data_IF_421998747046
#
_entry.id   IF_421998747046
#
_cell.length_a   1.000
_cell.length_b   1.000
_cell.length_c   1.000
_cell.angle_alpha   90.00
_cell.angle_beta   90.00
_cell.angle_gamma   90.00
#
_symmetry.space_group_name_H-M   'P 1'
#
loop_
_entity.id
_entity.type
_entity.pdbx_description
1 polymer ?
#
# COMPACT_ATOMS: atom_id res chain seq x y z
N UNK A 1 63.87 -35.00 11.64
CA UNK A 1 62.95 -34.02 12.67
C UNK A 1 63.18 -35.29 13.82
N UNK A 2 63.87 -34.59 14.67
CA UNK A 2 63.67 -35.05 16.34
C UNK A 2 62.72 -35.32 16.98
N UNK A 3 62.47 -36.56 17.48
CA UNK A 3 61.15 -36.14 18.38
C UNK A 3 60.98 -34.69 19.01
N UNK A 4 61.67 -34.16 19.35
CA UNK A 4 61.82 -32.89 20.53
C UNK A 4 60.94 -31.92 19.52
N UNK A 5 61.59 -31.54 18.34
CA UNK A 5 60.60 -30.75 17.09
C UNK A 5 59.13 -30.57 16.84
N UNK A 6 58.89 -32.29 17.20
CA UNK A 6 57.43 -32.40 17.01
C UNK A 6 56.82 -32.60 18.06
N UNK A 7 57.32 -32.31 18.97
CA UNK A 7 56.42 -32.48 20.64
C UNK A 7 56.43 -30.35 20.81
N UNK A 8 57.62 -29.65 20.34
CA UNK A 8 57.50 -28.32 19.75
C UNK A 8 56.41 -27.84 19.02
N UNK A 9 56.31 -28.11 17.87
CA UNK A 9 55.31 -28.13 16.78
C UNK A 9 53.93 -28.39 17.58
N UNK A 10 53.29 -29.09 17.69
CA UNK A 10 52.15 -29.65 18.65
C UNK A 10 51.82 -28.86 19.52
N UNK A 11 52.62 -28.62 20.67
CA UNK A 11 52.77 -27.72 21.75
C UNK A 11 52.09 -25.75 20.81
N UNK A 12 52.57 -25.38 19.87
CA UNK A 12 52.61 -24.44 19.92
C UNK A 12 51.24 -24.66 18.99
N UNK A 13 50.90 -25.64 17.73
CA UNK A 13 49.42 -25.58 17.36
C UNK A 13 48.35 -25.63 18.10
N UNK A 14 49.03 -26.21 19.82
CA UNK A 14 47.88 -26.42 20.26
C UNK A 14 47.46 -24.56 21.23
N UNK A 15 48.63 -24.00 21.65
CA UNK A 15 48.80 -22.73 21.75
C UNK A 15 47.74 -21.83 20.73
N UNK A 16 48.01 -22.16 19.69
CA UNK A 16 47.21 -21.15 18.40
C UNK A 16 46.13 -21.36 18.31
N UNK A 17 45.57 -22.70 18.84
CA UNK A 17 44.31 -22.84 18.56
C UNK A 17 43.28 -22.62 19.85
N UNK A 18 44.29 -22.86 21.10
CA UNK A 18 43.32 -22.14 22.43
C UNK A 18 43.20 -20.52 22.28
N UNK A 19 44.11 -19.99 21.94
CA UNK A 19 44.33 -18.48 21.65
C UNK A 19 42.91 -17.81 20.69
N UNK A 20 42.97 -18.69 19.53
CA UNK A 20 41.66 -18.65 18.97
C UNK A 20 40.43 -18.68 18.76
N UNK A 21 40.07 -20.01 19.80
CA UNK A 21 39.29 -20.46 20.69
C UNK A 21 38.54 -19.21 21.77
N UNK A 22 39.94 -18.87 22.42
CA UNK A 22 39.24 -17.58 23.20
C UNK A 22 39.01 -16.35 22.99
N UNK A 23 39.29 -15.92 21.55
CA UNK A 23 38.92 -14.92 20.92
C UNK A 23 37.86 -15.17 20.35
N UNK A 24 37.85 -15.80 19.75
CA UNK A 24 36.49 -16.40 19.18
C UNK A 24 34.82 -16.13 20.53
N UNK A 25 35.13 -16.87 21.76
CA UNK A 25 34.67 -16.78 22.51
C UNK A 25 34.10 -15.40 22.95
N UNK A 26 34.94 -14.78 23.44
CA UNK A 26 35.32 -13.12 23.64
C UNK A 26 34.27 -12.27 22.63
N UNK A 27 34.48 -12.24 20.85
CA UNK A 27 34.17 -11.52 20.26
C UNK A 27 32.55 -12.50 20.01
N UNK A 28 32.28 -13.30 20.00
CA UNK A 28 30.98 -13.86 20.40
C UNK A 28 30.18 -13.12 21.79
N UNK A 29 30.76 -13.18 23.04
CA UNK A 29 30.46 -12.59 24.06
C UNK A 29 29.92 -11.26 23.66
N UNK A 30 31.23 -10.40 23.63
CA UNK A 30 30.85 -9.03 23.14
C UNK A 30 30.06 -8.64 22.20
N UNK A 31 29.31 -9.43 21.55
CA UNK A 31 28.26 -9.34 20.29
C UNK A 31 26.97 -9.57 21.19
N UNK A 32 27.20 -10.53 22.02
CA UNK A 32 26.03 -10.98 23.32
C UNK A 32 25.72 -10.34 24.53
N UNK A 33 26.66 -10.00 24.61
CA UNK A 33 26.42 -8.94 26.18
C UNK A 33 26.65 -7.25 25.76
N UNK A 34 27.03 -6.93 24.74
CA UNK A 34 27.04 -5.30 24.13
C UNK A 34 25.89 -4.69 24.24
N UNK A 35 24.89 -5.59 24.29
CA UNK A 35 23.06 -5.19 24.04
C UNK A 35 23.25 -4.92 25.45
N UNK A 36 22.77 -3.71 26.21
CA UNK A 36 22.23 -3.28 27.22
C UNK A 36 21.11 -3.55 27.16
N UNK A 37 20.46 -3.97 28.64
CA UNK A 37 19.10 -4.10 28.86
C UNK A 37 17.88 -3.17 27.95
N UNK A 38 18.86 -2.04 27.94
CA UNK A 38 18.16 -0.55 27.23
C UNK A 38 18.02 -1.26 25.79
N UNK A 39 19.01 -0.98 24.95
CA UNK A 39 18.65 -2.04 23.93
C UNK A 39 17.87 -3.43 23.36
N UNK A 40 17.83 -4.00 24.42
CA UNK A 40 16.40 -5.11 24.24
C UNK A 40 15.14 -4.95 24.42
N UNK A 41 14.80 -3.25 25.41
CA UNK A 41 13.47 -3.17 24.74
C UNK A 41 13.28 -2.41 23.15
N UNK A 42 12.52 -3.06 22.61
CA UNK A 42 11.97 -2.87 21.60
C UNK A 42 11.51 -1.45 21.52
N UNK A 43 12.16 -0.68 20.73
CA UNK A 43 11.64 0.54 20.70
C UNK A 43 9.81 0.70 21.08
N UNK A 44 8.99 1.97 21.97
CA UNK A 44 7.48 1.87 21.99
C UNK A 44 7.45 1.59 20.37
N UNK A 45 6.30 0.73 20.49
CA UNK A 45 5.62 0.43 19.08
C UNK A 45 5.15 2.03 18.81
N UNK A 46 5.64 2.78 17.74
CA UNK A 46 5.40 4.11 17.33
C UNK A 46 3.96 4.27 17.53
N UNK A 47 3.55 4.97 18.37
CA UNK A 47 1.96 5.68 18.15
C UNK A 47 1.35 5.55 16.95
N UNK A 48 0.28 4.47 16.78
CA UNK A 48 -0.43 4.02 15.64
C UNK A 48 -0.35 5.83 14.71
N UNK A 49 0.21 5.42 14.03
CA UNK A 49 0.09 6.89 13.04
C UNK A 49 -0.89 6.62 11.92
N UNK A 50 -1.32 7.79 12.31
CA UNK A 50 -3.08 7.92 11.46
C UNK A 50 -3.34 8.69 11.32
N UNK A 51 -4.43 9.26 10.43
CA UNK A 51 -4.65 10.33 9.98
C UNK A 51 -5.80 9.92 9.07
N UNK A 52 -6.37 11.49 8.80
CA UNK A 52 -7.38 12.00 7.66
C UNK A 52 -7.21 12.10 6.47
N UNK A 53 -7.56 11.41 5.39
CA UNK A 53 -7.24 11.30 3.96
C UNK A 53 -8.64 11.60 3.16
N UNK A 54 -7.99 12.41 2.06
CA UNK A 54 -9.29 12.29 1.03
C UNK A 54 -8.44 12.15 -0.83
N UNK A 55 -9.15 11.07 -0.67
CA UNK A 55 -8.70 10.34 -1.94
C UNK A 55 -9.56 10.20 -3.54
N UNK A 56 -8.50 10.14 -4.59
CA UNK A 56 -9.40 9.20 -5.69
C UNK A 56 -8.94 7.70 -6.01
N UNK A 57 -10.57 7.20 -6.38
CA UNK A 57 -10.63 5.85 -6.47
C UNK A 57 -10.00 5.85 -7.95
N UNK A 58 -9.29 4.91 -8.40
CA UNK A 58 -9.06 4.45 -9.88
C UNK A 58 -8.96 2.78 -9.90
N UNK A 59 -9.67 2.57 -10.95
CA UNK A 59 -10.06 1.78 -11.48
C UNK A 59 -10.26 1.17 -12.96
N UNK A 60 -9.75 0.25 -13.92
CA UNK A 60 -9.74 -0.05 -15.29
C UNK A 60 -11.60 0.23 -15.69
N UNK A 61 -11.69 1.41 -16.25
CA UNK A 61 -13.08 1.10 -17.22
C UNK A 61 -13.29 1.67 -18.26
N UNK A 62 -14.39 1.01 -18.77
CA UNK A 62 -14.84 1.58 -20.46
C UNK A 62 -16.35 2.33 -20.17
N UNK A 63 -16.10 3.46 -20.75
CA UNK A 63 -17.69 4.25 -20.99
C UNK A 63 -18.36 3.46 -22.42
N UNK A 64 -19.68 3.05 -21.94
CA UNK A 64 -20.08 2.12 -23.45
C UNK A 64 -21.38 3.10 -23.57
N UNK A 65 -21.68 3.12 -24.99
CA UNK A 65 -22.74 3.83 -25.94
C UNK A 65 -24.22 3.82 -24.89
N UNK A 66 -24.65 5.13 -25.11
CA UNK A 66 -26.38 4.73 -24.29
C UNK A 66 -26.94 3.97 -24.27
N UNK A 67 -27.86 3.50 -23.97
CA UNK A 67 -28.61 2.13 -23.87
C UNK A 67 -28.18 0.44 -23.81
N UNK A 68 -26.70 0.69 -23.61
CA UNK A 68 -26.21 -0.47 -24.02
C UNK A 68 -26.01 -1.14 -22.50
N UNK A 69 -27.02 -2.48 -22.36
CA UNK A 69 -27.19 -3.52 -20.97
C UNK A 69 -28.81 -2.45 -20.21
N UNK A 70 -29.33 -2.27 -21.19
CA UNK A 70 -31.09 -1.31 -21.00
C UNK A 70 -31.39 -2.54 -19.52
N UNK A 71 -31.86 -2.09 -18.50
CA UNK A 71 -32.43 -2.71 -17.93
C UNK A 71 -31.74 -4.00 -16.82
N UNK A 72 -30.53 -3.52 -16.94
CA UNK A 72 -29.46 -4.12 -16.22
C UNK A 72 -29.10 -3.05 -14.91
N UNK A 73 -28.76 -4.36 -13.56
CA UNK A 73 -29.06 -3.28 -12.62
C UNK A 73 -27.52 -3.13 -12.57
N UNK A 74 -27.36 -1.67 -11.76
CA UNK A 74 -25.87 -1.67 -11.29
C UNK A 74 -25.05 -2.55 -10.25
N UNK A 75 -24.15 -2.87 -10.40
CA UNK A 75 -22.96 -3.76 -9.78
C UNK A 75 -23.23 -5.43 -10.44
N UNK A 76 -24.06 -5.67 -11.45
CA UNK A 76 -24.16 -6.81 -11.87
C UNK A 76 -22.86 -7.29 -12.69
N UNK A 77 -22.73 -8.55 -12.24
CA UNK A 77 -21.46 -9.06 -13.20
C UNK A 77 -21.55 -9.60 -14.24
N UNK A 78 -21.09 -8.81 -15.29
CA UNK A 78 -20.85 -9.40 -16.92
C UNK A 78 -20.21 -10.58 -16.80
N UNK A 79 -20.46 -11.61 -17.86
CA UNK A 79 -18.90 -12.71 -18.23
C UNK A 79 -18.32 -12.23 -18.94
N UNK A 80 -16.77 -12.85 -19.30
CA UNK A 80 -16.25 -12.23 -20.64
C UNK A 80 -16.96 -12.85 -21.91
N UNK A 81 -17.98 -12.97 -21.99
CA UNK A 81 -18.90 -13.46 -23.43
C UNK A 81 -19.82 -12.12 -23.07
N UNK A 82 -20.26 -11.92 -22.49
CA UNK A 82 -21.12 -10.37 -22.38
C UNK A 82 -20.60 -9.18 -22.65
N UNK A 83 -19.40 -8.94 -21.65
CA UNK A 83 -18.35 -7.73 -21.73
C UNK A 83 -17.40 -7.65 -22.61
N UNK A 84 -17.74 -8.37 -23.74
CA UNK A 84 -16.78 -8.11 -24.85
C UNK A 84 -14.77 -9.00 -24.75
N UNK A 85 -14.99 -9.87 -24.04
CA UNK A 85 -13.91 -10.68 -23.60
C UNK A 85 -13.08 -10.90 -22.34
N UNK A 86 -13.70 -9.80 -21.24
CA UNK A 86 -13.28 -9.80 -19.73
C UNK A 86 -14.27 -9.98 -18.71
N UNK A 87 -14.55 -10.20 -17.66
CA UNK A 87 -15.04 -10.16 -17.09
C UNK A 87 -15.28 -8.97 -16.20
N UNK A 88 -16.40 -8.30 -16.23
CA UNK A 88 -17.28 -6.50 -15.75
C UNK A 88 -17.86 -6.43 -14.57
N UNK A 89 -18.18 -5.33 -14.15
CA UNK A 89 -19.08 -5.20 -13.52
C UNK A 89 -19.59 -4.21 -14.33
N UNK A 90 -21.14 -4.21 -14.02
CA UNK A 90 -22.24 -3.01 -15.42
C UNK A 90 -22.04 -2.22 -13.71
N UNK A 91 -22.42 -0.71 -14.80
CA UNK A 91 -23.07 0.30 -13.86
C UNK A 91 -23.65 1.27 -14.74
N UNK A 92 -24.85 1.17 -14.31
CA UNK A 92 -25.91 2.03 -15.42
C UNK A 92 -25.26 3.77 -15.60
N UNK A 93 -24.07 4.21 -14.88
CA UNK A 93 -24.29 5.84 -15.02
C UNK A 93 -22.64 5.77 -14.62
N UNK A 94 -21.48 6.88 -15.55
CA UNK A 94 -20.67 7.23 -15.77
C UNK A 94 -20.44 8.52 -14.82
N UNK A 95 -19.05 8.83 -14.51
CA UNK A 95 -18.58 10.34 -13.85
C UNK A 95 -18.17 10.96 -14.41
N UNK A 96 -17.64 10.47 -16.16
CA UNK A 96 -16.86 11.28 -16.94
C UNK A 96 -15.60 10.95 -16.59
N UNK A 97 -14.97 10.18 -15.57
CA UNK A 97 -13.13 9.94 -15.31
C UNK A 97 -13.19 8.41 -15.69
N UNK A 98 -13.70 8.01 -16.81
CA UNK A 98 -13.58 7.09 -17.62
C UNK A 98 -11.85 6.57 -17.70
N UNK A 99 -11.56 7.69 -18.22
CA UNK A 99 -9.80 8.10 -18.74
C UNK A 99 -8.87 7.83 -17.69
N UNK A 100 -9.24 7.91 -16.70
CA UNK A 100 -8.10 7.67 -14.87
C UNK A 100 -8.01 6.20 -15.07
N UNK A 101 -6.96 5.54 -15.62
CA UNK A 101 -6.96 4.19 -15.06
C UNK A 101 -5.58 3.84 -13.78
N UNK A 102 -5.44 2.74 -12.94
CA UNK A 102 -4.61 2.26 -12.46
C UNK A 102 -2.96 2.54 -12.63
N UNK A 103 -3.12 2.93 -14.01
CA UNK A 103 -1.49 3.04 -14.39
C UNK A 103 -1.29 4.58 -14.81
N UNK A 104 -1.98 5.44 -14.24
CA UNK A 104 -2.01 7.09 -13.69
C UNK A 104 -1.34 7.35 -12.39
N UNK A 105 -1.80 6.12 -11.65
CA UNK A 105 -1.42 5.95 -10.23
C UNK A 105 -0.57 6.88 -9.78
N UNK A 106 0.94 6.36 -10.46
CA UNK A 106 1.91 6.66 -10.17
C UNK A 106 2.36 8.14 -10.35
N UNK A 107 1.61 8.83 -11.55
CA UNK A 107 1.84 10.10 -12.07
C UNK A 107 0.66 11.26 -11.63
N UNK A 108 -0.01 10.21 -10.51
CA UNK A 108 -0.60 11.95 -9.80
C UNK A 108 0.44 12.98 -9.02
N UNK A 109 0.49 13.67 -9.42
CA UNK A 109 1.25 14.39 -8.19
C UNK A 109 0.15 15.09 -7.48
N UNK A 110 0.41 15.66 -6.42
CA UNK A 110 -0.11 16.65 -5.12
C UNK A 110 -1.00 17.78 -5.62
N UNK A 111 -0.43 18.21 -6.72
CA UNK A 111 -2.00 19.16 -7.24
C UNK A 111 -2.66 18.74 -8.32
N UNK A 112 -2.07 17.98 -8.64
CA UNK A 112 -3.57 17.40 -9.82
C UNK A 112 -4.20 16.49 -9.43
N UNK A 113 -3.84 15.62 -8.38
CA UNK A 113 -5.02 15.19 -7.17
C UNK A 113 -5.60 15.93 -6.28
N UNK A 114 -5.34 17.27 -5.96
CA UNK A 114 -6.03 18.47 -5.24
C UNK A 114 -7.42 18.71 -6.66
N UNK A 115 -6.45 19.16 -7.66
CA UNK A 115 -7.77 19.65 -8.83
C UNK A 115 -8.90 18.69 -8.95
N UNK A 116 -8.36 17.41 -9.22
CA UNK A 116 -9.08 16.00 -9.32
C UNK A 116 -10.04 16.01 -8.14
N UNK A 117 -9.52 16.00 -7.03
CA UNK A 117 -10.80 16.18 -6.01
C UNK A 117 -11.74 17.47 -5.38
N UNK A 118 -11.14 18.54 -6.15
CA UNK A 118 -12.29 19.29 -6.39
C UNK A 118 -13.29 19.17 -7.19
N UNK A 119 -12.51 18.77 -8.35
CA UNK A 119 -13.59 18.96 -10.25
C UNK A 119 -14.50 17.37 -9.20
N UNK A 120 -14.15 16.47 -9.01
CA UNK A 120 -14.58 15.24 -8.71
C UNK A 120 -16.28 15.21 -7.14
N UNK A 121 -15.93 16.47 -6.67
CA UNK A 121 -16.70 16.09 -5.45
C UNK A 121 -18.22 16.63 -5.78
N UNK A 122 -18.15 17.31 -7.71
CA UNK A 122 -19.13 17.20 -8.16
C UNK A 122 -19.37 16.60 -9.72
N UNK A 123 -19.62 15.48 -9.32
CA UNK A 123 -20.22 14.49 -10.58
C UNK A 123 -21.31 14.63 -11.24
N UNK A 124 -20.89 15.22 -12.49
CA UNK A 124 -21.82 15.35 -13.15
C UNK A 124 -22.10 13.88 -13.75
N UNK A 125 -22.87 13.91 -13.48
CA UNK A 125 -23.54 11.49 -13.62
C UNK A 125 -23.76 11.88 -15.11
N UNK A 126 -23.23 11.22 -15.77
CA UNK A 126 -23.38 11.06 -17.59
C UNK A 126 -24.56 9.84 -17.61
N UNK A 127 -25.86 9.94 -18.34
CA UNK A 127 -26.45 8.73 -18.60
C UNK A 127 -25.58 7.81 -19.58
N UNK A 128 -24.61 7.08 -19.46
CA UNK A 128 -23.77 6.71 -20.10
C UNK A 128 -23.53 5.63 -19.06
N UNK A 129 -23.83 4.55 -19.65
CA UNK A 129 -23.06 3.38 -18.74
C UNK A 129 -22.00 3.13 -18.71
N UNK A 130 -20.91 2.21 -17.70
CA UNK A 130 -19.53 1.72 -17.81
C UNK A 130 -19.33 0.62 -17.69
N UNK A 131 -18.30 -0.14 -17.84
CA UNK A 131 -18.01 -1.22 -17.66
C UNK A 131 -16.78 -1.19 -16.27
N UNK A 132 -16.48 -1.93 -15.56
CA UNK A 132 -15.33 -1.61 -14.49
C UNK A 132 -14.69 -3.32 -14.48
N UNK A 133 -13.51 -3.63 -15.23
CA UNK A 133 -12.66 -4.27 -15.02
C UNK A 133 -11.58 -4.88 -13.54
N UNK A 134 -11.43 -6.02 -13.82
CA UNK A 134 -9.94 -6.46 -12.88
C UNK A 134 -10.65 -6.16 -11.41
N UNK A 135 -11.40 -5.77 -11.07
CA UNK A 135 -11.96 -5.82 -9.81
C UNK A 135 -10.72 -5.72 -8.44
N UNK A 136 -10.07 -4.64 -9.07
CA UNK A 136 -8.78 -3.85 -8.30
C UNK A 136 -9.33 -2.24 -8.03
N UNK A 137 -9.29 -1.99 -6.89
CA UNK A 137 -9.04 -0.28 -6.55
C UNK A 137 -7.87 0.21 -5.74
N UNK A 138 -7.18 1.11 -6.76
CA UNK A 138 -6.26 1.90 -5.75
C UNK A 138 -6.57 3.24 -5.31
N UNK A 139 -5.76 3.76 -4.52
CA UNK A 139 -6.48 5.06 -4.00
C UNK A 139 -5.11 6.11 -4.30
N UNK A 140 -4.86 6.83 -5.17
CA UNK A 140 -4.65 7.90 -4.24
C UNK A 140 -4.87 9.61 -3.59
N UNK A 141 -4.21 9.57 -2.35
CA UNK A 141 -5.30 10.32 -1.43
C UNK A 141 -4.26 11.30 -1.25
N UNK A 142 -4.58 12.82 -0.59
CA UNK A 142 -3.83 13.86 0.05
C UNK A 142 -4.13 13.29 1.67
N UNK A 143 -3.11 12.94 2.51
CA UNK A 143 -3.02 12.67 3.69
C UNK A 143 -3.30 13.77 4.59
N UNK A 144 -4.00 14.26 5.76
CA UNK A 144 -3.95 15.06 6.64
C UNK A 144 -3.72 14.78 7.89
N UNK A 145 -2.45 14.83 8.44
CA UNK A 145 -1.92 14.53 9.66
C UNK A 145 -0.29 14.47 10.16
N UNK A 146 -0.20 14.42 11.58
CA UNK A 146 1.39 15.13 11.19
C UNK A 146 2.24 14.41 11.05
N UNK A 147 1.69 12.75 10.72
CA UNK A 147 3.11 11.51 10.74
C UNK A 147 2.03 10.56 9.61
N UNK A 148 2.40 10.63 8.42
CA UNK A 148 1.66 9.18 7.62
C UNK A 148 2.68 8.13 8.02
N UNK A 149 1.45 7.14 7.79
CA UNK A 149 1.99 5.73 8.35
C UNK A 149 2.92 4.96 7.26
N UNK A 150 3.60 4.16 7.74
CA UNK A 150 4.91 3.90 7.55
C UNK A 150 4.14 2.96 5.92
N UNK A 151 4.35 2.45 4.91
CA UNK A 151 4.57 1.78 3.82
C UNK A 151 4.22 0.13 4.32
N UNK A 152 2.79 -0.28 3.83
CA UNK A 152 2.68 -2.17 4.65
C UNK A 152 1.16 -2.32 4.81
N UNK A 153 0.78 -3.05 5.51
CA UNK A 153 -0.65 -3.28 5.18
C UNK A 153 -1.26 -2.24 6.64
N UNK A 154 -2.64 -1.73 6.12
CA UNK A 154 -3.35 -0.83 6.90
C UNK A 154 -4.33 -0.98 6.71
N UNK A 155 -5.15 -0.46 7.62
CA UNK A 155 -7.01 -0.51 7.53
C UNK A 155 -7.41 1.22 7.49
N UNK A 156 -8.59 1.27 6.34
CA UNK A 156 -9.00 2.62 6.23
C UNK A 156 -10.70 2.44 6.52
N UNK A 157 -10.60 3.68 7.49
CA UNK A 157 -12.12 3.67 7.83
C UNK A 157 -12.70 4.75 7.07
N UNK A 158 -13.95 3.94 5.92
CA UNK A 158 -14.24 5.33 5.02
C UNK A 158 -15.61 6.00 5.31
N UNK A 159 -15.73 7.49 5.50
CA UNK A 159 -16.87 7.78 5.50
C UNK A 159 -17.76 7.53 4.44
N UNK A 160 -18.87 6.81 4.70
CA UNK A 160 -19.87 6.85 4.21
C UNK A 160 -20.11 4.96 3.88
N UNK A 161 -18.63 4.73 4.23
CA UNK A 161 -18.49 3.26 3.61
C UNK A 161 -17.93 2.13 4.58
N UNK A 162 -17.74 2.25 5.67
CA UNK A 162 -17.11 1.76 6.57
C UNK A 162 -15.87 1.23 6.62
N UNK A 163 -15.62 0.11 7.10
CA UNK A 163 -13.98 -0.42 6.89
C UNK A 163 -13.41 -1.14 5.38
N UNK A 164 -12.33 -0.26 5.27
CA UNK A 164 -11.35 -1.57 4.01
C UNK A 164 -10.09 -1.64 4.58
N UNK A 165 -9.65 -2.78 3.76
CA UNK A 165 -8.38 -3.40 4.21
C UNK A 165 -7.36 -3.06 2.64
N UNK A 166 -6.05 -2.59 2.98
CA UNK A 166 -5.59 -1.91 1.90
C UNK A 166 -3.67 -2.07 2.33
N UNK A 167 -3.24 -2.04 0.88
CA UNK A 167 -1.75 -1.81 2.04
C UNK A 167 -1.30 -0.59 1.19
N UNK A 168 -0.83 0.07 1.98
CA UNK A 168 -0.08 1.34 1.58
C UNK A 168 1.79 1.16 0.67
N UNK A 169 1.70 1.45 -0.52
CA UNK A 169 2.55 1.00 -1.26
C UNK A 169 3.63 1.77 -1.19
N UNK A 170 3.31 3.48 -1.26
CA UNK A 170 4.62 4.64 -1.03
C UNK A 170 3.67 6.13 -0.18
N UNK A 171 4.63 6.52 0.33
CA UNK A 171 4.18 7.64 0.68
C UNK A 171 5.18 9.24 0.22
N UNK A 172 4.77 9.81 -0.32
CA UNK A 172 5.09 11.05 -1.20
C UNK A 172 4.96 12.31 -0.69
N UNK A 173 6.02 13.12 -0.23
CA UNK A 173 5.86 14.49 0.14
C UNK A 173 6.29 15.47 -0.51
N UNK A 174 5.72 16.61 -0.94
CA UNK A 174 6.13 17.52 -2.34
C UNK A 174 7.13 18.94 -1.48
N UNK A 175 7.31 19.47 -1.91
CA UNK A 175 8.19 20.88 -1.79
C UNK A 175 7.21 21.70 -0.92
N UNK A 176 5.97 21.52 -0.71
CA UNK A 176 4.89 22.16 0.19
C UNK A 176 4.39 21.42 1.12
N UNK A 177 5.16 20.66 1.42
CA UNK A 177 4.57 19.81 2.86
C UNK A 177 3.75 19.03 2.79
N UNK A 178 2.52 18.82 1.28
CA UNK A 178 1.66 17.72 1.11
C UNK A 178 2.43 16.63 1.16
N UNK A 179 1.44 15.78 1.49
CA UNK A 179 1.84 14.20 1.24
C UNK A 179 0.78 13.46 0.61
N UNK A 180 1.31 12.77 -0.45
CA UNK A 180 0.63 11.91 -1.61
C UNK A 180 0.74 10.28 -0.51
N UNK A 181 -0.59 9.60 -0.18
CA UNK A 181 -0.41 8.36 0.11
C UNK A 181 -0.73 7.96 -1.11
N UNK A 182 -0.67 6.41 -1.23
CA UNK A 182 -0.70 5.34 -2.86
C UNK A 182 -1.39 3.96 -2.43
N UNK A 183 -2.13 3.94 -2.14
CA UNK A 183 -3.01 2.88 -1.28
C UNK A 183 -3.55 1.42 -2.81
N UNK A 184 -3.27 0.18 -2.47
CA UNK A 184 -4.28 -0.45 -3.03
C UNK A 184 -4.78 -1.34 -2.08
N UNK A 185 -6.20 -1.48 -2.44
CA UNK A 185 -7.28 -2.18 -1.67
C UNK A 185 -7.65 -3.16 -2.03
N UNK A 186 -6.94 -4.54 -0.79
CA UNK A 186 -7.63 -5.51 -1.07
C UNK A 186 -8.27 -6.83 -0.73
N UNK A 187 -9.59 -5.54 0.37
CA UNK A 187 -10.80 -6.49 1.02
C UNK A 187 -11.51 -4.90 1.00
N UNK A 188 -12.38 -4.73 0.73
CA UNK A 188 -13.39 -3.55 0.44
C UNK A 188 -14.94 -3.78 0.21
N UNK A 189 -15.83 -3.06 0.84
CA UNK A 189 -17.28 -2.82 -0.06
C UNK A 189 -17.42 -2.87 -1.28
N UNK A 190 -18.48 -3.65 -1.57
CA UNK A 190 -18.97 -3.64 -3.48
C UNK A 190 -18.59 -1.77 -4.39
N UNK A 191 -19.93 -1.63 -3.22
CA UNK A 191 -20.23 0.03 -3.24
C UNK A 191 -19.30 1.36 -3.29
N UNK A 192 -18.00 0.75 -3.26
CA UNK A 192 -16.88 1.31 -3.30
C UNK A 192 -16.61 1.18 -5.15
N UNK A 193 -16.89 0.61 -5.67
CA UNK A 193 -16.88 0.79 -7.42
C UNK A 193 -17.78 1.57 -7.86
N UNK A 194 -18.68 2.34 -7.10
CA UNK A 194 -19.55 3.29 -7.61
C UNK A 194 -18.41 4.88 -7.13
N UNK A 195 -17.49 4.72 -6.07
CA UNK A 195 -17.49 5.93 -5.52
C UNK A 195 -16.55 6.67 -6.15
N UNK A 196 -15.84 7.83 -6.37
CA UNK A 196 -15.31 7.81 -7.33
C UNK A 196 -14.21 8.88 -6.36
N UNK A 197 -14.55 9.61 -5.06
CA UNK A 197 -14.08 9.75 -3.98
C UNK A 197 -14.15 9.23 -2.49
N UNK A 198 -13.23 9.66 -2.12
CA UNK A 198 -13.27 8.85 -1.03
C UNK A 198 -12.65 9.70 0.18
N UNK A 199 -13.14 9.81 1.50
CA UNK A 199 -12.67 10.48 2.68
C UNK A 199 -12.42 9.10 3.64
N UNK A 200 -11.74 9.66 4.57
CA UNK A 200 -11.47 8.83 5.93
C UNK A 200 -10.26 9.03 6.42
N UNK A 201 -9.94 7.85 7.44
CA UNK A 201 -9.53 7.76 8.31
C UNK A 201 -8.48 6.41 7.83
N UNK A 202 -6.58 6.94 8.01
CA UNK A 202 -6.32 5.39 7.71
C UNK A 202 -5.16 5.16 9.01
N UNK A 203 -5.23 3.74 9.67
CA UNK A 203 -4.42 3.34 11.00
C UNK A 203 -3.94 2.51 10.25
N UNK A 204 -2.26 2.23 10.50
CA UNK A 204 -1.42 1.62 10.69
C UNK A 204 -1.33 0.17 11.51
N UNK A 205 -1.42 -1.31 10.42
CA UNK A 205 -1.67 -2.34 11.39
C UNK A 205 -0.73 -2.99 12.44
#
# INVERSE_FOLDING_TARGET
MGRSEQRFYHALAALLFAALCAWGAAALWLRLDGRTPAERASPPAPAPAGGRFRGVLLREEEALPAGAFSGTAAGTRLSAAEAGGRSALFFPASDGWEFLSPDDFERLTPELLEALLTEAARPELCEKPRLVYGFSLVCAALFEGDAPPAPGACTLRLDGFGTAKARLQSVTDDALGRTVLRLRLTRFPEELYEARVVTGEIESS
#
